data_IF_889243211942
#
_entry.id   IF_889243211942
#
_cell.length_a   1.000
_cell.length_b   1.000
_cell.length_c   1.000
_cell.angle_alpha   90.00
_cell.angle_beta   90.00
_cell.angle_gamma   90.00
#
_symmetry.space_group_name_H-M   'P 1'
#
loop_
_entity.id
_entity.type
_entity.pdbx_description
1 polymer ?
#
# COMPACT_ATOMS: atom_id res chain seq x y z
N UNK A 1 -26.76 25.28 -8.01
CA UNK A 1 -26.33 24.74 -6.46
C UNK A 1 -25.08 23.81 -7.30
N UNK A 2 -25.04 23.37 -8.54
CA UNK A 2 -23.77 22.56 -8.58
C UNK A 2 -22.41 23.73 -8.93
N UNK A 3 -22.97 25.06 -9.82
CA UNK A 3 -22.34 26.09 -9.98
C UNK A 3 -21.55 26.52 -9.05
N UNK A 4 -22.40 26.91 -7.81
CA UNK A 4 -21.31 27.61 -6.62
C UNK A 4 -20.32 26.38 -6.29
N UNK A 5 -20.46 25.66 -6.00
CA UNK A 5 -20.16 24.27 -5.29
C UNK A 5 -18.57 24.16 -6.66
N UNK A 6 -18.93 24.10 -7.75
CA UNK A 6 -17.49 24.26 -8.88
C UNK A 6 -16.54 25.28 -8.57
N UNK A 7 -17.18 26.49 -8.33
CA UNK A 7 -16.47 28.08 -8.50
C UNK A 7 -16.08 28.38 -7.34
N UNK A 8 -16.52 27.72 -5.96
CA UNK A 8 -15.78 27.73 -4.61
C UNK A 8 -14.33 26.58 -4.32
N UNK A 9 -15.10 25.31 -5.10
CA UNK A 9 -13.74 24.09 -4.84
C UNK A 9 -12.72 24.69 -5.22
N UNK A 10 -12.76 25.20 -6.38
CA UNK A 10 -11.38 25.54 -7.12
C UNK A 10 -9.97 26.26 -6.23
N UNK A 11 -10.81 27.52 -5.46
CA UNK A 11 -10.17 28.57 -4.81
C UNK A 11 -9.98 27.63 -3.73
N UNK A 12 -10.91 27.08 -3.08
CA UNK A 12 -10.72 26.34 -1.43
C UNK A 12 -9.70 25.08 -2.03
N UNK A 13 -10.01 25.01 -2.67
CA UNK A 13 -8.38 23.34 -2.62
C UNK A 13 -7.20 23.94 -3.48
N UNK A 14 -6.89 25.66 -3.55
CA UNK A 14 -5.79 26.27 -4.09
C UNK A 14 -5.40 27.04 -2.35
N UNK A 15 -6.78 27.52 -1.71
CA UNK A 15 -5.86 27.63 -0.04
C UNK A 15 -5.54 26.11 0.87
N UNK A 16 -6.32 25.38 0.93
CA UNK A 16 -6.25 24.12 1.56
C UNK A 16 -4.77 23.42 1.21
N UNK A 17 -4.21 23.71 -0.21
CA UNK A 17 -3.19 22.82 -0.94
C UNK A 17 -1.86 23.35 -0.12
N UNK A 18 -1.29 24.64 0.08
CA UNK A 18 -0.07 24.29 0.73
C UNK A 18 -0.28 24.18 2.40
N UNK A 19 -1.37 24.21 3.05
CA UNK A 19 -1.37 24.00 4.32
C UNK A 19 -1.77 22.03 4.30
N UNK A 20 -2.45 21.23 3.84
CA UNK A 20 -2.09 19.78 3.37
C UNK A 20 -0.98 19.86 2.78
N UNK A 21 -0.43 20.56 1.98
CA UNK A 21 0.98 20.21 1.74
C UNK A 21 2.05 19.90 2.93
N UNK A 22 2.40 21.17 3.48
CA UNK A 22 3.34 21.54 4.72
C UNK A 22 2.72 20.40 5.71
N UNK A 23 0.97 19.97 6.12
CA UNK A 23 1.38 18.97 6.72
C UNK A 23 1.58 17.70 6.19
N UNK A 24 1.47 17.33 5.27
CA UNK A 24 2.20 15.88 4.72
C UNK A 24 3.51 15.72 5.28
N UNK A 25 4.12 17.48 4.30
CA UNK A 25 5.54 17.10 4.21
C UNK A 25 6.19 17.19 5.60
N UNK A 26 5.29 17.48 7.09
CA UNK A 26 5.55 17.37 8.19
C UNK A 26 5.52 16.26 8.62
N UNK A 27 4.45 15.66 8.24
CA UNK A 27 4.71 13.71 8.97
C UNK A 27 5.84 13.17 8.72
N UNK A 28 6.08 13.58 7.70
CA UNK A 28 7.37 12.49 7.23
C UNK A 28 6.97 11.20 6.99
N UNK A 29 7.74 10.50 6.53
CA UNK A 29 7.75 8.92 5.71
C UNK A 29 6.71 8.80 4.52
N UNK A 30 6.02 9.93 4.02
CA UNK A 30 5.32 9.79 2.60
C UNK A 30 6.50 9.49 1.35
N UNK A 31 7.66 10.06 1.54
CA UNK A 31 8.48 10.45 0.29
C UNK A 31 9.05 8.91 -0.18
N UNK A 32 9.54 8.18 0.93
CA UNK A 32 9.84 6.63 0.27
C UNK A 32 9.23 5.86 -0.43
N UNK A 33 7.69 5.51 -0.80
CA UNK A 33 7.14 4.44 -1.27
C UNK A 33 6.05 5.15 -2.09
N UNK A 34 6.06 6.65 -1.77
CA UNK A 34 4.55 7.74 -2.48
C UNK A 34 4.95 7.29 -4.61
N UNK A 35 5.87 6.53 -4.76
CA UNK A 35 6.22 6.13 -5.92
C UNK A 35 5.66 4.76 -6.43
N UNK A 36 5.01 4.07 -5.59
CA UNK A 36 4.58 3.02 -5.56
C UNK A 36 3.13 3.26 -6.09
N UNK A 37 2.37 4.42 -5.60
CA UNK A 37 0.62 4.71 -5.41
C UNK A 37 0.70 4.70 -7.09
N UNK A 38 1.91 5.47 -7.76
CA UNK A 38 1.69 5.89 -9.69
C UNK A 38 2.18 4.30 -9.89
N UNK A 39 2.15 3.49 -9.40
CA UNK A 39 2.39 1.81 -10.27
C UNK A 39 3.92 1.83 -10.38
N UNK A 40 4.95 3.04 -9.86
CA UNK A 40 6.33 2.74 -10.30
C UNK A 40 6.63 2.11 -8.82
N UNK A 41 6.67 0.63 -8.54
CA UNK A 41 7.07 -0.43 -7.64
C UNK A 41 8.59 -1.17 -8.89
N UNK A 42 9.27 -1.12 -7.40
CA UNK A 42 10.64 -2.03 -7.79
C UNK A 42 9.91 -3.38 -8.12
N UNK A 43 10.67 -3.32 -9.63
CA UNK A 43 10.35 -4.55 -10.44
C UNK A 43 10.39 -6.21 -9.48
N UNK A 44 8.81 -6.57 -9.31
CA UNK A 44 9.16 -7.85 -8.85
C UNK A 44 9.95 -9.25 -9.21
N UNK A 45 11.01 -9.76 -7.99
CA UNK A 45 12.01 -10.52 -8.68
C UNK A 45 10.95 -12.16 -10.11
N UNK A 46 11.94 -12.30 -10.77
CA UNK A 46 11.02 -13.32 -11.53
C UNK A 46 10.54 -14.20 -10.68
N UNK A 47 9.87 -14.92 -10.92
CA UNK A 47 8.52 -16.34 -10.07
C UNK A 47 9.75 -17.46 -10.45
N UNK A 48 10.03 -17.96 -9.28
CA UNK A 48 11.01 -19.25 -9.39
C UNK A 48 10.30 -20.31 -10.37
N UNK A 49 11.17 -20.73 -11.36
CA UNK A 49 10.47 -21.50 -12.60
C UNK A 49 9.79 -23.13 -11.30
N UNK A 50 9.17 -22.98 -12.15
CA UNK A 50 7.34 -24.36 -11.48
C UNK A 50 7.06 -23.80 -10.23
N UNK A 51 7.00 -22.40 -9.72
CA UNK A 51 6.32 -21.95 -8.24
C UNK A 51 5.21 -20.76 -9.22
N UNK A 52 3.90 -21.36 -8.52
CA UNK A 52 2.91 -20.77 -8.75
C UNK A 52 2.79 -19.55 -7.95
N UNK A 53 2.97 -18.17 -8.07
CA UNK A 53 2.72 -17.09 -7.91
C UNK A 53 1.15 -16.59 -7.18
N UNK A 54 1.33 -16.38 -6.17
CA UNK A 54 -0.12 -15.50 -6.07
C UNK A 54 -0.38 -14.15 -5.17
N UNK A 55 -0.88 -13.33 -5.80
CA UNK A 55 -1.40 -12.08 -5.20
C UNK A 55 -2.28 -11.43 -4.24
N UNK A 56 -1.47 -11.27 -3.42
CA UNK A 56 -2.85 -10.84 -2.17
C UNK A 56 -2.73 -9.29 -1.63
N UNK A 57 -4.03 -8.72 -2.05
CA UNK A 57 -4.37 -7.37 -1.42
C UNK A 57 -4.62 -7.48 -0.09
N UNK A 58 -4.49 -6.15 0.58
CA UNK A 58 -4.98 -6.38 1.81
C UNK A 58 -5.01 -4.96 1.61
N UNK A 59 -5.94 -4.20 2.16
CA UNK A 59 -6.22 -2.44 2.02
C UNK A 59 -6.06 -2.07 3.12
N UNK A 60 -6.62 -2.66 4.49
CA UNK A 60 -6.23 -2.25 5.77
C UNK A 60 -5.59 -2.76 6.75
N UNK A 61 -5.33 -2.26 7.88
CA UNK A 61 -4.18 -2.84 8.70
C UNK A 61 -5.55 -4.53 9.32
N UNK A 62 -6.46 -3.79 9.47
CA UNK A 62 -7.47 -5.24 10.30
C UNK A 62 -7.44 -6.55 8.85
N UNK A 63 -7.30 -6.25 7.58
CA UNK A 63 -7.20 -7.22 6.95
C UNK A 63 -5.70 -7.84 6.63
N UNK A 64 -5.13 -6.90 6.87
CA UNK A 64 -3.39 -7.56 7.72
C UNK A 64 -3.50 -8.45 8.39
N UNK A 65 -4.02 -8.59 9.41
CA UNK A 65 -3.88 -8.85 10.37
C UNK A 65 -4.62 -10.16 10.40
N UNK A 66 -5.90 -10.40 9.80
CA UNK A 66 -6.74 -11.65 9.64
C UNK A 66 -6.38 -12.33 8.72
N UNK A 67 -5.32 -12.22 7.38
CA UNK A 67 -5.41 -13.30 6.56
C UNK A 67 -3.45 -13.83 6.94
N UNK A 68 -3.31 -13.64 8.49
CA UNK A 68 -2.21 -14.55 8.82
C UNK A 68 -2.15 -16.14 8.70
N UNK A 69 -3.72 -16.82 9.08
CA UNK A 69 -3.57 -18.30 8.32
C UNK A 69 -3.91 -18.56 7.39
N UNK A 70 -4.26 -17.76 6.66
CA UNK A 70 -3.99 -18.28 5.54
C UNK A 70 -3.02 -17.86 4.77
N UNK A 71 -1.97 -17.31 4.90
CA UNK A 71 -0.40 -16.93 4.29
C UNK A 71 0.15 -18.22 4.94
N UNK A 72 -0.08 -18.40 6.20
CA UNK A 72 0.31 -19.73 7.03
C UNK A 72 0.27 -21.18 6.17
N UNK A 73 -1.07 -21.21 5.72
CA UNK A 73 -1.24 -22.45 5.13
C UNK A 73 -0.78 -22.44 3.70
N UNK A 74 -1.01 -21.47 2.78
CA UNK A 74 -0.37 -21.14 1.63
C UNK A 74 1.43 -21.21 1.70
N UNK A 75 2.31 -21.02 2.62
CA UNK A 75 3.56 -21.59 2.68
C UNK A 75 3.79 -22.41 2.84
N UNK A 76 2.89 -23.26 3.45
CA UNK A 76 3.20 -24.64 3.36
C UNK A 76 3.78 -25.45 2.19
N UNK A 77 3.09 -25.09 1.20
CA UNK A 77 3.07 -25.43 -0.08
C UNK A 77 4.75 -24.65 -0.74
N UNK A 78 5.92 -25.25 -0.81
CA UNK A 78 6.98 -24.48 -0.86
C UNK A 78 7.19 -24.16 -3.01
N UNK A 79 6.07 -24.55 -3.49
CA UNK A 79 5.65 -24.17 -5.19
C UNK A 79 4.96 -23.48 -4.93
N UNK A 80 4.72 -22.27 -3.51
CA UNK A 80 3.52 -21.20 -3.69
C UNK A 80 4.76 -19.79 -2.92
N UNK A 81 4.42 -19.16 -4.02
CA UNK A 81 5.72 -17.66 -3.85
C UNK A 81 4.24 -16.42 -3.41
N UNK A 82 4.00 -15.68 -2.52
CA UNK A 82 3.07 -14.87 -2.32
C UNK A 82 3.63 -13.59 -2.18
N UNK A 83 2.99 -12.71 -3.20
CA UNK A 83 2.93 -11.18 -3.49
C UNK A 83 2.21 -10.68 -2.51
N UNK A 84 2.62 -9.68 -0.98
CA UNK A 84 1.66 -9.37 -0.38
C UNK A 84 1.50 -7.78 -0.90
N UNK A 85 0.59 -7.06 -1.12
CA UNK A 85 0.47 -5.89 -0.90
C UNK A 85 -1.00 -5.04 -0.21
N UNK A 86 -0.53 -3.67 0.24
CA UNK A 86 -1.26 -2.94 1.11
C UNK A 86 -1.54 -1.79 0.63
N UNK A 87 -2.60 -0.84 0.80
CA UNK A 87 -2.63 0.43 0.49
C UNK A 87 -2.30 1.46 1.85
N UNK A 88 -2.84 1.04 2.41
CA UNK A 88 -2.44 1.79 4.01
C UNK A 88 -1.28 1.73 4.66
N UNK A 89 -0.29 2.98 4.74
CA UNK A 89 1.03 3.24 5.43
C UNK A 89 0.86 2.27 6.99
N UNK A 90 0.00 2.89 7.60
CA UNK A 90 -0.11 1.53 8.96
C UNK A 90 -0.42 0.45 8.28
N UNK A 91 -1.27 -0.46 7.62
CA UNK A 91 -1.58 -1.82 6.83
C UNK A 91 0.26 -1.96 6.54
N UNK A 92 1.05 -1.51 5.62
CA UNK A 92 2.61 -1.43 5.00
C UNK A 92 3.63 -1.96 6.23
N UNK A 93 3.44 -1.00 7.09
CA UNK A 93 4.67 -1.12 8.58
C UNK A 93 3.91 -2.27 8.93
N UNK A 94 2.95 -2.74 9.51
CA UNK A 94 2.15 -3.54 10.11
C UNK A 94 2.32 -5.00 8.98
N UNK A 95 2.53 -5.11 8.14
CA UNK A 95 2.57 -5.89 6.98
C UNK A 95 4.55 -6.17 6.98
N UNK A 96 5.35 -5.42 7.37
CA UNK A 96 6.53 -5.11 6.91
C UNK A 96 6.91 -6.42 8.46
N UNK A 97 6.54 -5.46 9.42
CA UNK A 97 6.68 -5.95 11.01
C UNK A 97 6.63 -7.66 10.61
N UNK A 98 5.32 -8.27 10.27
CA UNK A 98 5.22 -9.40 10.25
C UNK A 98 5.99 -10.51 9.66
N UNK A 99 5.93 -9.61 7.93
CA UNK A 99 5.97 -10.57 7.06
C UNK A 99 7.36 -10.43 6.07
N UNK A 100 7.82 -8.93 6.57
CA UNK A 100 9.10 -8.86 5.86
C UNK A 100 10.40 -9.34 5.94
N UNK A 101 11.16 -10.40 6.61
CA UNK A 101 11.68 -11.03 7.12
C UNK A 101 11.73 -12.21 5.95
N UNK A 102 10.74 -12.45 5.20
CA UNK A 102 10.87 -13.88 4.62
C UNK A 102 10.89 -13.78 2.66
N UNK A 103 11.63 -12.80 2.48
CA UNK A 103 12.29 -12.31 1.04
C UNK A 103 13.25 -12.71 0.79
#
# INVERSE_FOLDING_TARGET
MIWLYRFLYLPGLLIALPYYGLRMWRRGGYGKDFQHRFGCIHQLPQPIAGNKRIWIQAVSVGEVLAIGPLLNALQKNNSIEIVLTTTTSTGYTEARKRYGTQA
#
